data_IF_819686171993
#
_entry.id   IF_819686171993
#
_cell.length_a   1.000
_cell.length_b   1.000
_cell.length_c   1.000
_cell.angle_alpha   90.00
_cell.angle_beta   90.00
_cell.angle_gamma   90.00
#
_symmetry.space_group_name_H-M   'P 1'
#
loop_
_entity.id
_entity.type
_entity.pdbx_description
1 polymer ?
#
# COMPACT_ATOMS: atom_id res chain seq x y z
N UNK A 1 1.25 7.01 -23.42
CA UNK A 1 1.74 7.21 -22.09
C UNK A 1 0.29 7.81 -21.29
N UNK A 2 0.46 7.34 -20.20
CA UNK A 2 -0.48 7.94 -19.21
C UNK A 2 0.23 9.49 -19.03
N UNK A 3 -0.61 10.25 -18.49
CA UNK A 3 -0.52 11.41 -17.76
C UNK A 3 -0.76 11.63 -16.34
N UNK A 4 0.25 11.48 -15.13
CA UNK A 4 -0.67 11.42 -13.88
C UNK A 4 -1.00 13.15 -13.65
N UNK A 5 -1.63 12.88 -12.98
CA UNK A 5 -2.73 14.43 -12.64
C UNK A 5 -1.97 15.55 -12.39
N UNK A 6 -0.57 15.26 -11.99
CA UNK A 6 0.40 16.13 -11.50
C UNK A 6 0.89 17.16 -12.71
N UNK A 7 0.93 16.52 -14.28
CA UNK A 7 1.59 16.77 -15.31
C UNK A 7 0.19 18.04 -15.34
N UNK A 8 -1.23 17.69 -15.15
CA UNK A 8 -2.52 18.62 -15.82
C UNK A 8 -2.35 19.81 -14.72
N UNK A 9 -2.02 19.77 -13.30
CA UNK A 9 -1.88 20.83 -12.55
C UNK A 9 -0.61 21.74 -12.82
N UNK A 10 0.36 20.85 -13.20
CA UNK A 10 1.39 21.95 -13.23
C UNK A 10 1.20 22.85 -14.73
N UNK A 11 0.71 22.07 -15.36
CA UNK A 11 0.39 23.15 -17.15
C UNK A 11 -0.73 23.99 -17.02
N UNK A 12 -1.95 24.02 -15.87
CA UNK A 12 -3.06 24.74 -16.11
C UNK A 12 -3.32 25.05 -14.41
N UNK A 13 -2.36 25.54 -13.59
CA UNK A 13 -2.93 25.40 -12.07
C UNK A 13 -3.95 26.35 -11.89
N UNK A 14 -3.64 27.45 -12.72
CA UNK A 14 -5.30 28.31 -12.66
C UNK A 14 -6.72 27.52 -12.23
N UNK A 15 -6.56 26.58 -13.01
CA UNK A 15 -8.33 25.50 -13.02
C UNK A 15 -8.15 24.89 -11.74
N UNK A 16 -6.58 24.46 -11.09
CA UNK A 16 -7.05 24.06 -9.59
C UNK A 16 -7.08 24.48 -8.62
N UNK A 17 -6.14 25.22 -8.62
CA UNK A 17 -5.79 25.96 -7.78
C UNK A 17 -6.61 27.05 -6.86
N UNK A 18 -6.60 27.37 -5.88
CA UNK A 18 -7.85 28.26 -5.25
C UNK A 18 -6.41 29.36 -4.45
N UNK A 19 -5.58 30.46 -4.76
CA UNK A 19 -5.20 30.98 -4.04
C UNK A 19 -3.69 30.59 -4.74
N UNK A 20 -2.32 30.97 -4.02
CA UNK A 20 -1.47 30.95 -4.12
C UNK A 20 -0.43 30.24 -3.23
N UNK A 21 -0.54 30.01 -2.55
CA UNK A 21 0.15 28.57 -1.34
C UNK A 21 -0.02 27.32 -1.37
N UNK A 22 1.06 26.63 -1.52
CA UNK A 22 0.97 25.04 -1.63
C UNK A 22 1.75 24.53 -0.83
N UNK A 23 1.16 23.46 0.03
CA UNK A 23 1.72 22.40 0.57
C UNK A 23 1.81 21.37 -0.15
N UNK A 24 2.57 20.35 0.15
CA UNK A 24 3.02 18.88 -1.05
C UNK A 24 3.27 17.81 -0.02
N UNK A 25 2.10 17.08 0.07
CA UNK A 25 2.43 15.71 0.57
C UNK A 25 2.98 14.76 -0.46
N UNK A 26 4.12 14.41 -0.11
CA UNK A 26 5.12 13.84 -1.19
C UNK A 26 6.06 12.50 -1.02
N UNK A 27 6.61 11.88 -1.90
CA UNK A 27 7.34 11.27 -1.53
C UNK A 27 8.42 10.86 -3.01
N UNK A 28 9.28 10.27 -2.79
CA UNK A 28 10.21 9.65 -4.27
C UNK A 28 9.52 9.02 -5.24
N UNK A 29 7.97 8.75 -5.13
CA UNK A 29 7.40 8.39 -6.67
C UNK A 29 6.84 9.71 -7.13
N UNK A 30 6.80 10.79 -6.49
CA UNK A 30 5.63 12.04 -7.27
C UNK A 30 6.12 12.53 -8.21
N UNK A 31 6.51 11.72 -9.12
CA UNK A 31 6.92 12.15 -10.73
C UNK A 31 6.26 12.48 -11.45
N UNK A 32 6.84 13.59 -12.28
CA UNK A 32 5.99 14.16 -13.35
C UNK A 32 6.44 12.97 -15.06
N UNK A 33 5.75 12.85 -15.73
CA UNK A 33 5.82 12.42 -17.35
C UNK A 33 7.56 12.75 -17.54
N UNK A 34 8.38 13.61 -17.32
CA UNK A 34 9.58 13.60 -17.82
C UNK A 34 10.49 13.60 -16.90
N UNK A 35 10.41 12.94 -15.54
CA UNK A 35 10.80 11.78 -14.98
C UNK A 35 11.45 12.63 -13.67
N UNK A 36 11.20 14.21 -13.52
CA UNK A 36 11.61 14.63 -12.64
C UNK A 36 10.35 15.24 -11.17
N UNK A 37 11.25 14.97 -10.19
CA UNK A 37 10.08 15.20 -8.85
C UNK A 37 9.55 16.36 -8.84
N UNK A 38 8.10 15.92 -8.21
CA UNK A 38 7.13 17.42 -8.43
C UNK A 38 7.70 18.48 -7.58
N UNK A 39 8.40 18.22 -6.26
CA UNK A 39 9.23 19.16 -5.61
C UNK A 39 10.01 20.20 -6.71
N UNK A 40 10.40 19.97 -7.63
CA UNK A 40 11.87 20.36 -8.46
C UNK A 40 10.85 21.48 -9.43
N UNK A 41 9.66 21.42 -10.11
CA UNK A 41 8.69 22.20 -10.63
C UNK A 41 7.75 22.98 -9.68
N UNK A 42 7.52 22.64 -8.28
CA UNK A 42 6.67 23.51 -7.41
C UNK A 42 7.96 24.19 -6.83
N UNK A 43 8.78 24.20 -6.58
CA UNK A 43 9.21 25.19 -6.21
C UNK A 43 10.25 26.25 -7.40
N UNK A 44 9.83 26.18 -8.62
CA UNK A 44 10.32 27.07 -9.20
C UNK A 44 9.11 27.73 -9.94
N UNK A 45 7.93 27.50 -9.92
CA UNK A 45 6.86 27.65 -10.68
C UNK A 45 6.28 28.94 -10.23
N UNK A 46 5.79 29.97 -11.69
CA UNK A 46 5.99 31.43 -11.50
C UNK A 46 4.57 31.83 -11.03
N UNK A 47 3.76 30.80 -10.67
CA UNK A 47 2.19 31.03 -10.50
C UNK A 47 1.67 30.63 -9.01
N UNK A 48 2.73 30.15 -8.13
CA UNK A 48 2.26 29.78 -6.73
C UNK A 48 3.62 29.69 -6.22
N UNK A 49 3.80 29.75 -5.04
CA UNK A 49 4.56 29.37 -3.42
C UNK A 49 4.76 28.31 -3.10
N UNK A 50 5.80 27.16 -3.25
CA UNK A 50 5.52 26.14 -2.08
C UNK A 50 5.94 26.86 -0.93
N UNK A 51 5.13 26.32 -0.12
CA UNK A 51 5.39 26.50 1.82
C UNK A 51 5.65 25.77 2.70
N UNK A 52 5.20 24.63 2.36
CA UNK A 52 5.29 22.74 3.31
C UNK A 52 5.17 21.90 2.23
N UNK A 53 6.31 21.07 3.03
CA UNK A 53 6.65 19.72 2.52
C UNK A 53 6.41 18.40 3.12
N UNK A 54 5.29 17.81 3.49
CA UNK A 54 5.09 16.60 4.11
C UNK A 54 5.54 15.55 3.55
N UNK A 55 6.19 14.18 4.28
CA UNK A 55 6.38 13.00 3.51
C UNK A 55 5.61 12.12 4.71
N UNK A 56 4.96 10.44 3.82
CA UNK A 56 4.37 9.69 4.49
C UNK A 56 5.51 8.80 4.65
N UNK A 57 4.98 7.67 5.25
CA UNK A 57 6.04 6.65 5.73
C UNK A 57 6.67 6.44 5.08
N UNK A 58 8.16 5.66 5.43
CA UNK A 58 9.28 5.59 4.56
C UNK A 58 10.02 6.76 4.30
N UNK A 59 9.53 8.13 4.42
CA UNK A 59 9.72 9.54 4.19
C UNK A 59 9.79 10.11 2.92
N UNK A 60 10.40 11.24 2.74
CA UNK A 60 10.33 11.62 1.23
C UNK A 60 11.19 10.90 0.30
N UNK A 61 12.63 10.05 0.87
CA UNK A 61 13.27 9.71 -0.05
C UNK A 61 13.09 8.17 0.12
N UNK A 62 12.07 7.83 0.98
CA UNK A 62 11.88 5.97 0.63
C UNK A 62 12.97 4.84 1.06
N UNK A 63 13.65 5.76 2.08
CA UNK A 63 14.84 4.49 2.49
C UNK A 63 14.13 4.29 3.71
N UNK A 64 13.52 4.69 4.70
CA UNK A 64 13.14 3.57 6.19
C UNK A 64 12.27 2.80 5.36
N UNK A 65 12.81 1.88 6.72
CA UNK A 65 12.04 0.22 6.44
C UNK A 65 10.59 0.40 7.19
N UNK A 66 9.57 -0.38 7.22
CA UNK A 66 8.63 -0.10 7.64
C UNK A 66 8.61 0.04 9.33
N UNK A 67 7.38 0.69 9.66
CA UNK A 67 7.08 0.87 11.31
C UNK A 67 8.72 1.59 11.82
N UNK A 68 9.12 2.09 11.02
CA UNK A 68 10.42 2.94 11.61
C UNK A 68 10.69 4.72 11.31
N UNK A 69 10.31 5.05 12.63
CA UNK A 69 10.03 6.40 12.82
C UNK A 69 11.25 7.44 12.13
N UNK A 70 10.99 8.39 11.61
CA UNK A 70 11.20 9.47 10.54
C UNK A 70 11.48 10.20 11.27
N UNK A 71 12.89 11.25 11.53
CA UNK A 71 12.97 12.56 11.94
C UNK A 71 12.41 13.90 10.88
N UNK A 72 12.14 14.80 11.07
CA UNK A 72 12.08 15.98 10.19
C UNK A 72 13.43 16.28 9.59
N UNK A 73 13.58 16.18 7.90
CA UNK A 73 14.88 16.93 7.32
C UNK A 73 14.34 17.68 6.96
N UNK A 74 15.55 18.37 5.87
CA UNK A 74 15.30 19.47 5.14
C UNK A 74 15.49 18.91 3.50
N UNK A 75 14.55 19.62 2.85
CA UNK A 75 15.06 19.17 1.61
C UNK A 75 15.87 19.84 0.83
N UNK A 76 16.67 19.12 0.07
CA UNK A 76 18.01 20.15 -0.30
C UNK A 76 17.63 21.29 -1.70
N UNK A 77 16.22 20.83 -2.52
CA UNK A 77 16.25 21.27 -3.30
C UNK A 77 15.44 22.71 -3.42
N UNK A 78 14.45 22.84 -2.19
CA UNK A 78 13.63 23.68 -1.64
C UNK A 78 14.25 24.52 -0.82
N UNK A 79 15.23 23.75 0.10
CA UNK A 79 15.48 24.26 1.34
C UNK A 79 14.50 24.61 2.69
N UNK A 80 13.14 23.50 2.45
CA UNK A 80 11.84 23.35 2.61
C UNK A 80 12.17 22.42 3.83
N UNK A 81 11.64 22.75 5.55
CA UNK A 81 11.34 21.55 6.42
C UNK A 81 10.58 20.40 5.65
N UNK A 82 10.61 18.88 5.75
CA UNK A 82 10.30 18.08 5.53
C UNK A 82 9.50 17.25 6.78
N UNK A 83 8.17 17.47 7.35
CA UNK A 83 7.19 17.03 8.02
C UNK A 83 7.14 15.83 7.80
N UNK A 84 7.81 14.84 8.49
CA UNK A 84 7.37 13.19 8.93
C UNK A 84 5.60 13.01 9.14
N UNK A 85 4.97 12.37 8.33
CA UNK A 85 3.24 11.88 9.23
C UNK A 85 3.68 10.35 9.65
N UNK A 86 4.96 10.24 9.79
CA UNK A 86 5.23 8.69 10.27
C UNK A 86 6.13 8.54 11.78
N UNK A 87 5.68 8.82 12.55
CA UNK A 87 5.78 8.91 14.24
C UNK A 87 5.70 7.81 14.74
N UNK A 88 5.68 7.76 16.92
CA UNK A 88 5.35 7.18 17.84
C UNK A 88 4.23 6.58 17.68
N UNK A 89 3.44 7.13 17.86
CA UNK A 89 2.37 7.51 18.00
C UNK A 89 0.89 7.42 16.50
N UNK A 90 -0.07 7.22 16.93
CA UNK A 90 -0.82 7.52 15.77
C UNK A 90 -1.46 9.28 15.88
N UNK A 91 -1.11 10.02 16.32
CA UNK A 91 -1.53 11.48 16.18
C UNK A 91 -0.66 11.46 15.78
N UNK A 92 0.71 11.38 14.89
CA UNK A 92 1.73 11.66 14.22
C UNK A 92 1.23 11.46 12.73
N UNK A 93 0.63 10.98 12.26
CA UNK A 93 0.07 10.35 11.00
C UNK A 93 -0.44 11.87 10.59
N UNK A 94 -1.64 12.65 11.30
CA UNK A 94 -1.29 13.69 10.61
C UNK A 94 -0.74 15.39 10.49
N UNK A 95 -0.91 15.71 9.67
CA UNK A 95 -0.38 16.97 9.74
C UNK A 95 -0.56 18.08 11.19
N UNK A 96 -0.27 18.77 11.56
CA UNK A 96 0.09 19.51 12.59
C UNK A 96 -1.06 21.05 12.27
N UNK A 97 -2.20 20.75 12.77
CA UNK A 97 -2.87 22.42 12.01
C UNK A 97 -2.28 23.16 12.11
N UNK A 98 -1.38 23.59 12.96
CA UNK A 98 -0.16 24.86 12.70
C UNK A 98 0.22 25.33 11.83
N UNK A 99 1.17 23.56 11.31
CA UNK A 99 1.65 23.59 9.52
C UNK A 99 0.96 23.77 8.61
N UNK A 100 -0.40 24.07 8.36
CA UNK A 100 -1.50 24.10 7.27
C UNK A 100 -1.53 25.59 7.52
N UNK A 101 -1.24 26.66 8.15
CA UNK A 101 -1.43 27.70 8.49
C UNK A 101 -0.87 29.21 7.13
N UNK A 102 -1.94 29.34 7.01
CA UNK A 102 -1.64 29.90 5.46
C UNK A 102 -1.33 29.66 4.07
N UNK A 103 -1.78 28.46 4.19
CA UNK A 103 -1.49 27.51 3.57
C UNK A 103 -3.05 27.32 2.52
N UNK A 104 -3.26 27.51 1.00
CA UNK A 104 -4.41 27.61 0.59
C UNK A 104 -4.53 26.28 -0.16
N UNK A 105 -3.69 25.52 -0.79
CA UNK A 105 -3.93 24.04 -1.44
C UNK A 105 -2.67 23.25 -0.66
N UNK A 106 -3.32 22.20 -0.05
CA UNK A 106 -2.17 21.03 0.42
C UNK A 106 -2.37 19.95 -0.75
N UNK A 107 -1.29 19.35 -1.59
CA UNK A 107 -1.76 18.73 -2.76
C UNK A 107 -0.98 17.54 -2.31
N UNK A 108 -1.36 16.78 -2.80
CA UNK A 108 -1.03 15.03 -2.05
C UNK A 108 -1.07 14.34 -3.56
N UNK A 109 0.36 13.56 -3.89
CA UNK A 109 0.69 13.49 -5.46
C UNK A 109 1.81 12.08 -5.03
N UNK A 110 1.18 11.21 -4.32
CA UNK A 110 2.07 9.80 -4.24
C UNK A 110 1.32 8.49 -5.34
N UNK A 111 2.40 7.61 -5.56
CA UNK A 111 1.68 6.54 -5.78
C UNK A 111 1.40 5.28 -5.03
N UNK A 112 0.15 4.47 -5.15
CA UNK A 112 -0.29 3.84 -4.16
C UNK A 112 -0.27 2.58 -5.13
N UNK A 113 -0.45 1.13 -4.28
CA UNK A 113 -0.28 -0.37 -5.05
C UNK A 113 -1.19 -0.91 -4.97
N UNK A 114 -2.59 -0.42 -5.06
CA UNK A 114 -3.54 -1.07 -4.97
C UNK A 114 -4.14 -2.03 -3.74
N UNK A 115 -3.50 -1.67 -2.08
CA UNK A 115 -4.06 -2.89 -1.78
C UNK A 115 -4.22 -2.02 -0.80
N UNK A 116 -5.18 -2.52 0.50
CA UNK A 116 -6.00 -1.64 1.72
C UNK A 116 -4.91 -1.26 2.46
N UNK A 117 -3.76 -2.05 2.76
CA UNK A 117 -2.90 -1.69 4.16
C UNK A 117 -2.22 -1.51 3.54
N UNK A 118 -1.54 -0.88 2.18
CA UNK A 118 -0.85 -0.01 1.95
C UNK A 118 -0.94 1.65 1.86
N UNK A 119 -0.11 1.93 3.11
CA UNK A 119 -0.96 3.09 4.05
C UNK A 119 -0.88 4.54 3.99
N UNK A 120 -0.42 4.90 2.51
CA UNK A 120 -0.30 6.16 1.60
C UNK A 120 -1.91 6.76 1.34
N UNK A 121 -2.84 5.68 1.24
CA UNK A 121 -4.48 5.93 1.31
C UNK A 121 -4.76 6.47 2.65
N UNK A 122 -4.44 5.77 3.35
CA UNK A 122 -4.94 6.50 5.28
C UNK A 122 -3.89 7.93 5.17
N UNK A 123 -2.92 8.42 5.01
CA UNK A 123 -2.21 9.51 4.90
C UNK A 123 -2.91 10.58 4.22
N UNK A 124 -3.44 9.97 2.68
CA UNK A 124 -4.22 11.14 2.26
C UNK A 124 -5.69 11.75 3.02
N UNK A 125 -6.25 10.32 3.46
CA UNK A 125 -7.37 10.70 4.30
C UNK A 125 -7.31 11.36 5.80
N UNK A 126 -6.60 11.05 6.46
CA UNK A 126 -5.83 12.13 7.56
C UNK A 126 -5.39 13.19 6.87
N UNK A 127 -4.57 13.91 6.35
CA UNK A 127 -4.94 14.49 5.37
C UNK A 127 -5.88 16.18 5.38
N UNK A 128 -7.08 14.90 4.20
CA UNK A 128 -8.20 15.66 4.50
C UNK A 128 -8.97 15.78 5.49
N UNK A 129 -8.74 15.03 6.15
CA UNK A 129 -9.10 15.18 7.52
C UNK A 129 -8.73 16.66 8.63
N UNK A 130 -7.51 16.93 8.29
CA UNK A 130 -6.82 18.22 8.64
C UNK A 130 -7.13 19.57 7.70
N UNK A 131 -7.84 19.28 6.40
CA UNK A 131 -8.06 20.23 6.00
C UNK A 131 -8.78 20.64 5.63
N UNK A 132 -10.19 19.37 6.20
CA UNK A 132 -11.65 20.25 6.68
C UNK A 132 -11.31 20.95 7.95
N UNK A 133 -11.05 20.68 8.70
CA UNK A 133 -10.40 21.94 9.71
C UNK A 133 -9.56 22.91 9.71
N UNK A 134 -8.70 23.01 9.13
CA UNK A 134 -8.22 24.41 8.51
C UNK A 134 -9.25 24.99 7.43
N UNK A 135 -9.56 24.46 6.76
CA UNK A 135 -10.14 25.11 5.58
C UNK A 135 -9.41 25.37 4.50
N UNK A 136 -8.21 24.42 4.80
CA UNK A 136 -7.46 24.14 3.19
C UNK A 136 -8.28 23.75 2.50
N UNK A 137 -7.66 23.86 0.60
CA UNK A 137 -8.16 23.13 -0.23
C UNK A 137 -6.99 21.66 -0.41
N UNK A 138 -7.41 20.51 -0.37
CA UNK A 138 -7.20 19.38 -0.44
C UNK A 138 -7.15 19.62 -1.81
N UNK A 139 -6.08 18.71 -2.87
CA UNK A 139 -6.18 18.34 -3.91
C UNK A 139 -5.32 17.07 -4.43
N UNK A 140 -5.77 16.51 -5.16
CA UNK A 140 -5.36 14.74 -5.08
C UNK A 140 -4.88 14.97 -6.81
N UNK A 141 -3.54 14.65 -6.97
CA UNK A 141 -3.13 14.20 -8.46
C UNK A 141 -3.06 12.71 -8.49
N UNK A 142 -4.36 12.50 -9.35
CA UNK A 142 -4.74 10.71 -9.56
C UNK A 142 -3.59 10.32 -10.53
N UNK A 143 -3.17 8.67 -9.83
CA UNK A 143 -2.11 8.34 -10.42
C UNK A 143 -3.10 6.78 -10.60
N UNK A 144 -2.57 6.04 -11.86
CA UNK A 144 -3.05 4.52 -12.10
C UNK A 144 -3.08 3.63 -10.52
N UNK A 145 -3.64 2.91 -10.79
CA UNK A 145 -3.79 1.84 -10.02
C UNK A 145 -2.98 0.82 -10.62
N UNK A 146 -1.83 0.36 -10.19
CA UNK A 146 -0.78 -0.10 -10.79
C UNK A 146 -0.99 -1.59 -11.15
N UNK A 147 -2.03 -2.41 -10.32
CA UNK A 147 -2.70 -3.98 -10.13
C UNK A 147 -4.03 -3.80 -10.89
N UNK A 148 -4.13 -3.24 -12.31
CA UNK A 148 -5.34 -3.04 -12.69
C UNK A 148 -6.29 -2.08 -11.51
N UNK A 149 -7.85 -1.90 -12.28
CA UNK A 149 -8.84 -1.29 -11.94
C UNK A 149 -9.77 -1.95 -11.62
N UNK A 150 -9.86 -3.02 -12.43
CA UNK A 150 -11.21 -3.82 -12.36
C UNK A 150 -11.04 -5.00 -11.62
N UNK A 151 -9.96 -5.70 -11.12
CA UNK A 151 -10.26 -6.85 -9.95
C UNK A 151 -10.22 -6.32 -8.84
N UNK A 152 -11.20 -6.65 -7.78
CA UNK A 152 -11.93 -7.05 -6.47
C UNK A 152 -11.25 -8.17 -5.91
N UNK A 153 -10.62 -7.97 -4.75
CA UNK A 153 -10.63 -8.94 -4.21
C UNK A 153 -10.24 -9.13 -2.55
N UNK A 154 -11.13 -10.14 -1.55
CA UNK A 154 -11.07 -10.23 -0.33
C UNK A 154 -12.44 -9.27 0.49
N UNK A 155 -12.29 -9.80 1.54
CA UNK A 155 -13.85 -8.64 2.46
C UNK A 155 -13.43 -7.44 2.82
N UNK A 156 -14.53 -6.33 3.13
CA UNK A 156 -14.21 -5.23 4.04
C UNK A 156 -13.69 -5.28 5.23
N UNK A 157 -13.13 -4.20 5.95
CA UNK A 157 -12.86 -4.30 6.98
C UNK A 157 -13.93 -4.22 7.98
N UNK A 158 -14.49 -4.77 8.74
CA UNK A 158 -15.21 -4.63 9.87
C UNK A 158 -14.79 -3.72 10.93
N UNK A 159 -15.98 -2.72 11.38
CA UNK A 159 -15.61 -1.66 12.40
C UNK A 159 -14.58 -1.70 13.38
N UNK A 160 -14.87 -2.95 14.21
CA UNK A 160 -14.34 -3.54 14.89
C UNK A 160 -12.99 -3.49 14.81
N UNK A 161 -12.40 -3.68 13.35
CA UNK A 161 -10.82 -4.04 13.14
C UNK A 161 -10.37 -3.30 12.29
N UNK A 162 -10.99 -1.96 12.12
CA UNK A 162 -10.35 -0.89 11.49
C UNK A 162 -9.09 -0.36 12.65
N UNK A 163 -7.60 -0.18 11.83
CA UNK A 163 -6.63 0.52 12.05
C UNK A 163 -5.75 1.14 10.91
N UNK A 164 -4.79 1.04 10.77
CA UNK A 164 -3.86 2.42 10.07
C UNK A 164 -3.92 1.46 8.66
N UNK A 165 -4.06 0.31 9.18
CA UNK A 165 -3.66 -1.08 7.60
C UNK A 165 -5.21 -0.91 7.26
N UNK A 166 -6.33 -0.38 7.83
CA UNK A 166 -7.52 -0.82 7.42
C UNK A 166 -8.68 0.43 7.96
N UNK A 167 -8.40 1.70 7.97
CA UNK A 167 -9.22 2.43 8.24
C UNK A 167 -10.86 2.17 8.20
N UNK A 168 -11.17 2.33 6.72
CA UNK A 168 -12.16 1.97 5.99
C UNK A 168 -13.06 1.05 5.43
N UNK A 169 -13.72 0.48 5.33
CA UNK A 169 -14.31 -0.36 4.30
C UNK A 169 -14.31 -0.81 3.39
N UNK A 170 -12.58 -0.95 2.70
CA UNK A 170 -11.97 -1.33 1.36
C UNK A 170 -11.64 -2.77 1.54
N UNK A 171 -12.32 -3.57 0.22
CA UNK A 171 -11.61 -5.00 0.05
C UNK A 171 -9.89 -4.53 -0.09
N UNK A 172 -9.68 -6.12 0.30
CA UNK A 172 -8.13 -6.37 0.38
C UNK A 172 -7.27 -5.60 -1.07
N UNK A 173 -7.79 -6.14 -2.02
CA UNK A 173 -7.61 -5.71 -3.36
C UNK A 173 -8.58 -4.88 -3.61
N UNK A 174 -8.54 -3.03 -3.97
CA UNK A 174 -9.33 -2.26 -4.02
C UNK A 174 -9.69 -1.88 -5.25
N UNK A 175 -9.14 -2.08 -6.36
CA UNK A 175 -8.93 -1.68 -8.05
C UNK A 175 -9.41 -0.24 -8.13
N UNK A 176 -9.33 0.81 -6.81
CA UNK A 176 -9.54 2.16 -7.10
C UNK A 176 -8.19 2.76 -7.39
N UNK A 177 -8.19 4.32 -8.04
CA UNK A 177 -7.18 5.09 -8.06
C UNK A 177 -6.71 6.02 -6.94
N UNK A 178 -5.88 6.93 -6.68
CA UNK A 178 -5.92 7.52 -5.31
C UNK A 178 -6.97 8.86 -5.50
N UNK A 179 -7.21 9.21 -7.29
CA UNK A 179 -8.01 9.90 -7.01
C UNK A 179 -10.15 9.33 -6.58
N UNK A 180 -9.91 8.16 -7.06
CA UNK A 180 -11.56 7.64 -6.87
C UNK A 180 -11.42 7.12 -5.07
N UNK A 181 -10.14 6.70 -4.87
CA UNK A 181 -10.16 6.94 -2.91
C UNK A 181 -10.50 7.98 -2.48
N UNK A 182 -10.09 9.02 -2.87
CA UNK A 182 -9.76 10.47 -2.21
C UNK A 182 -11.36 10.75 -2.47
N UNK A 183 -12.00 10.68 -3.22
CA UNK A 183 -13.71 10.59 -3.50
C UNK A 183 -14.58 9.98 -2.76
N UNK A 184 -14.45 8.73 -2.83
CA UNK A 184 -14.96 7.47 -1.65
C UNK A 184 -14.89 8.34 -0.47
N UNK A 185 -13.47 8.63 -0.11
CA UNK A 185 -13.76 9.13 1.34
C UNK A 185 -14.19 10.33 1.50
N UNK A 186 -14.15 11.11 0.82
CA UNK A 186 -14.77 12.19 0.66
C UNK A 186 -16.39 12.25 0.93
N UNK A 187 -16.84 11.70 0.15
CA UNK A 187 -18.31 11.47 -0.13
C UNK A 187 -18.93 9.92 0.89
N UNK A 188 -18.54 9.03 0.14
CA UNK A 188 -18.75 7.77 1.48
C UNK A 188 -18.80 7.70 2.82
N UNK A 189 -17.10 7.96 3.20
CA UNK A 189 -16.57 8.41 4.38
C UNK A 189 -17.37 9.48 5.08
N UNK A 190 -17.90 10.18 4.84
CA UNK A 190 -18.55 11.86 4.83
C UNK A 190 -16.66 12.61 5.55
N UNK A 191 -15.84 12.39 4.84
CA UNK A 191 -14.88 13.23 5.70
C UNK A 191 -15.30 14.93 5.29
N UNK A 192 -15.63 14.83 3.94
CA UNK A 192 -16.78 16.39 3.78
C UNK A 192 -15.50 17.57 4.00
N UNK A 193 -14.09 17.49 3.09
CA UNK A 193 -13.19 18.66 3.07
C UNK A 193 -13.95 19.41 2.02
N UNK A 194 -12.75 20.03 1.31
CA UNK A 194 -12.69 20.83 -0.01
C UNK A 194 -11.70 20.39 -0.97
N UNK A 195 -12.39 19.08 -1.77
CA UNK A 195 -11.50 18.44 -2.32
C UNK A 195 -11.81 18.54 -3.93
N UNK A 196 -10.74 18.48 -4.39
CA UNK A 196 -10.39 18.60 -5.60
C UNK A 196 -9.27 17.70 -6.24
N UNK A 197 -10.06 16.47 -7.09
CA UNK A 197 -8.87 15.41 -7.81
C UNK A 197 -9.19 16.30 -8.86
N UNK A 198 -7.60 16.17 -9.37
CA UNK A 198 -6.80 16.58 -10.63
C UNK A 198 -6.74 15.30 -11.69
N UNK A 199 -7.46 14.93 -12.89
CA UNK A 199 -7.52 13.73 -13.49
C UNK A 199 -6.44 13.25 -13.97
N UNK A 200 -5.94 12.08 -14.00
CA UNK A 200 -4.76 11.58 -15.10
C UNK A 200 -5.57 11.03 -16.33
N UNK A 201 -4.82 11.25 -17.34
CA UNK A 201 -5.43 10.64 -18.98
C UNK A 201 -4.46 9.85 -19.12
N UNK A 202 -5.10 9.48 -20.61
CA UNK A 202 -4.73 8.09 -20.71
C UNK A 202 -4.47 6.66 -20.61
N UNK A 203 -5.24 6.30 -19.18
CA UNK A 203 -5.06 5.19 -18.70
C UNK A 203 -6.90 4.94 -18.61
N UNK A 204 -6.82 3.61 -18.33
CA UNK A 204 -8.17 2.94 -18.51
C UNK A 204 -8.12 1.84 -17.32
N UNK A 205 -9.01 1.29 -16.69
CA UNK A 205 -9.01 0.62 -16.05
C UNK A 205 -8.56 -0.80 -15.85
N UNK A 206 -8.36 -1.56 -17.15
CA UNK A 206 -7.94 -2.76 -17.41
C UNK A 206 -6.21 -2.62 -17.55
N UNK A 207 -5.87 -1.40 -17.36
CA UNK A 207 -4.11 -1.55 -17.66
C UNK A 207 -3.86 -1.95 -16.61
N UNK A 208 -2.44 -2.51 -16.91
CA UNK A 208 -1.57 -2.73 -15.33
C UNK A 208 -0.42 -1.83 -15.29
N UNK A 209 0.49 -1.61 -14.54
CA UNK A 209 1.17 -0.22 -14.89
C UNK A 209 2.49 -0.29 -15.50
N UNK A 210 2.71 -1.64 -16.22
CA UNK A 210 3.80 -1.48 -17.27
C UNK A 210 3.31 -1.11 -18.52
N UNK A 211 2.15 -1.23 -18.56
CA UNK A 211 1.45 -1.10 -20.09
C UNK A 211 1.15 0.57 -19.94
N UNK A 212 1.17 1.60 -18.81
CA UNK A 212 0.98 2.83 -18.54
C UNK A 212 1.93 3.67 -19.52
N UNK A 213 3.34 3.06 -19.81
CA UNK A 213 4.79 3.65 -20.17
C UNK A 213 5.18 4.73 -19.17
N UNK A 214 4.81 4.69 -17.61
CA UNK A 214 5.46 5.64 -16.68
C UNK A 214 6.62 4.21 -16.02
N UNK A 215 7.76 4.72 -15.82
CA UNK A 215 8.83 3.77 -14.45
C UNK A 215 8.37 3.60 -13.26
N UNK A 216 8.21 2.17 -13.34
CA UNK A 216 8.02 1.64 -12.00
C UNK A 216 9.26 2.62 -11.09
N UNK A 217 8.99 3.11 -10.00
CA UNK A 217 9.53 3.85 -8.81
C UNK A 217 8.95 2.97 -7.57
N UNK A 218 10.01 2.54 -6.93
CA UNK A 218 9.27 1.36 -6.07
C UNK A 218 9.25 2.57 -4.39
N UNK A 219 7.20 2.42 -4.54
CA UNK A 219 7.00 3.38 -3.36
C UNK A 219 7.81 2.81 -2.15
N UNK A 220 8.08 1.53 -1.49
CA UNK A 220 9.00 1.40 -0.22
C UNK A 220 10.08 0.38 -0.66
N UNK A 221 10.85 0.38 0.09
CA UNK A 221 12.05 -0.48 0.16
C UNK A 221 11.84 -2.23 -0.29
N UNK A 222 10.63 -2.45 -0.05
CA UNK A 222 10.32 -3.68 0.22
C UNK A 222 9.28 -3.65 -1.18
N UNK A 223 8.95 -3.03 -1.76
CA UNK A 223 8.26 -3.06 -3.15
C UNK A 223 9.33 -2.57 -4.57
N UNK A 224 10.02 -3.51 -4.46
CA UNK A 224 10.94 -3.33 -5.77
C UNK A 224 10.44 -3.12 -7.00
N UNK A 225 9.40 -4.29 -7.51
CA UNK A 225 8.99 -4.21 -8.82
C UNK A 225 7.36 -4.28 -8.51
N UNK A 226 7.25 -4.20 -9.90
CA UNK A 226 5.13 -4.68 -9.74
C UNK A 226 4.80 -5.72 -9.59
N UNK A 227 6.10 -6.73 -10.15
CA UNK A 227 5.38 -8.00 -9.98
C UNK A 227 5.66 -8.24 -7.90
N UNK A 228 5.98 -7.11 -7.48
CA UNK A 228 5.83 -7.71 -5.86
C UNK A 228 4.51 -6.87 -5.16
N UNK A 229 3.98 -5.90 -6.04
CA UNK A 229 3.06 -5.26 -6.40
C UNK A 229 1.45 -6.04 -6.47
N UNK A 230 1.91 -7.11 -7.37
CA UNK A 230 0.72 -7.80 -8.07
C UNK A 230 0.31 -9.11 -6.72
N UNK A 231 1.63 -9.52 -6.09
CA UNK A 231 1.42 -10.38 -5.49
C UNK A 231 1.08 -9.78 -3.78
N UNK A 232 1.40 -8.20 -3.65
CA UNK A 232 1.59 -7.92 -2.26
C UNK A 232 0.16 -7.92 -1.34
N UNK A 233 -1.27 -7.59 -2.47
CA UNK A 233 -2.83 -7.75 -1.52
C UNK A 233 -2.98 -9.21 -0.89
N UNK A 234 -2.29 -10.15 -1.69
CA UNK A 234 -2.35 -11.38 -0.53
C UNK A 234 -1.01 -11.73 0.24
N UNK A 235 0.13 -11.54 -0.45
CA UNK A 235 1.14 -11.86 0.72
C UNK A 235 1.05 -11.10 1.78
N UNK A 236 1.17 -9.77 2.15
CA UNK A 236 0.70 -9.10 3.00
C UNK A 236 0.12 -9.83 4.37
N UNK A 237 -0.40 -11.06 4.15
CA UNK A 237 -0.72 -11.91 5.01
C UNK A 237 -0.11 -12.66 5.60
N UNK A 238 1.11 -12.28 5.79
CA UNK A 238 2.07 -13.08 6.05
C UNK A 238 2.72 -12.46 7.55
N UNK A 239 2.78 -10.85 6.98
CA UNK A 239 3.17 -10.16 7.95
C UNK A 239 2.45 -10.68 9.24
N UNK A 240 1.14 -10.82 9.16
CA UNK A 240 0.57 -11.52 10.75
C UNK A 240 0.69 -13.17 10.71
N UNK A 241 1.89 -13.67 10.56
CA UNK A 241 2.26 -14.84 11.00
C UNK A 241 3.80 -14.75 11.17
N UNK A 242 4.41 -16.11 12.03
CA UNK A 242 5.88 -15.66 12.26
C UNK A 242 6.61 -16.48 11.20
N UNK A 243 5.89 -16.88 10.01
CA UNK A 243 6.83 -16.58 8.56
C UNK A 243 7.10 -15.77 7.78
N UNK A 244 8.51 -15.41 7.26
CA UNK A 244 9.19 -14.93 6.56
C UNK A 244 8.31 -14.47 5.01
N UNK A 245 7.95 -13.08 4.79
CA UNK A 245 7.65 -12.42 3.49
C UNK A 245 8.80 -12.55 2.83
N UNK A 246 9.91 -12.41 3.03
CA UNK A 246 10.89 -12.67 1.83
C UNK A 246 11.67 -11.06 2.21
N UNK A 247 11.07 -10.44 3.24
CA UNK A 247 11.93 -9.35 3.52
C UNK A 247 13.19 -9.49 4.07
N UNK A 248 14.25 -8.78 3.23
CA UNK A 248 15.70 -9.04 3.62
C UNK A 248 15.93 -9.97 2.34
N UNK A 249 15.29 -10.30 1.48
CA UNK A 249 15.91 -10.45 0.38
C UNK A 249 15.69 -9.64 -0.82
N UNK A 250 15.90 -10.16 -2.12
CA UNK A 250 15.83 -9.63 -3.43
C UNK A 250 14.70 -9.30 -4.09
N UNK A 251 13.17 -9.98 -3.33
CA UNK A 251 12.05 -10.55 -3.72
C UNK A 251 11.41 -10.86 -2.44
N UNK A 252 11.10 -9.89 -2.24
CA UNK A 252 10.19 -10.05 -0.58
C UNK A 252 8.31 -10.03 -1.75
N UNK A 253 7.89 -10.79 -0.65
CA UNK A 253 6.60 -11.08 -1.08
C UNK A 253 5.67 -12.05 -2.10
N UNK A 254 7.27 -11.96 -2.88
CA UNK A 254 7.50 -13.16 -4.29
C UNK A 254 8.18 -14.69 -3.38
N UNK A 255 8.92 -14.03 -2.71
CA UNK A 255 9.51 -15.42 -1.78
C UNK A 255 9.14 -15.39 -0.16
N UNK A 256 8.56 -16.31 0.23
CA UNK A 256 8.17 -16.66 2.01
C UNK A 256 8.34 -18.14 2.40
N UNK A 257 7.95 -18.46 3.50
CA UNK A 257 8.96 -19.36 4.28
C UNK A 257 9.73 -19.25 5.69
N UNK A 258 9.70 -20.49 6.21
CA UNK A 258 10.51 -20.57 7.59
C UNK A 258 11.57 -21.76 7.33
N UNK A 259 12.43 -21.36 8.62
CA UNK A 259 13.38 -22.63 8.56
C UNK A 259 12.70 -24.32 9.00
N UNK A 260 11.69 -24.14 9.08
CA UNK A 260 11.22 -25.43 9.60
C UNK A 260 10.06 -25.79 8.73
N UNK A 261 10.22 -25.10 7.32
CA UNK A 261 9.25 -25.49 6.76
C UNK A 261 10.26 -26.76 5.40
N UNK A 262 10.17 -27.98 4.64
CA UNK A 262 10.45 -28.18 3.71
C UNK A 262 9.78 -27.61 2.29
N UNK A 263 10.51 -26.96 1.76
CA UNK A 263 9.83 -26.21 0.42
C UNK A 263 9.24 -28.07 -1.01
N UNK A 264 9.53 -28.90 -0.74
CA UNK A 264 9.34 -30.15 -1.57
C UNK A 264 7.65 -30.56 -0.81
N UNK A 265 7.75 -30.60 0.38
CA UNK A 265 6.48 -31.16 1.13
C UNK A 265 5.36 -30.13 0.98
N UNK A 266 5.89 -28.34 0.87
CA UNK A 266 4.70 -27.72 0.38
C UNK A 266 4.54 -27.48 -0.80
N UNK A 267 5.18 -27.85 -1.36
CA UNK A 267 4.46 -27.56 -2.79
C UNK A 267 3.69 -28.84 -3.11
N UNK A 268 3.97 -30.49 -2.81
CA UNK A 268 3.14 -31.21 -3.12
C UNK A 268 1.64 -31.13 -2.57
N UNK A 269 2.02 -30.28 -1.15
CA UNK A 269 0.37 -30.53 -0.79
C UNK A 269 -0.43 -28.92 -1.05
N UNK A 270 0.33 -27.96 -1.54
CA UNK A 270 -0.17 -27.25 -2.45
C UNK A 270 -0.75 -27.28 -3.86
N UNK A 271 -0.34 -28.11 -4.54
CA UNK A 271 -0.35 -29.00 -5.96
C UNK A 271 -2.12 -29.20 -6.18
N UNK A 272 -2.66 -29.95 -4.55
CA UNK A 272 -4.20 -30.27 -4.71
C UNK A 272 -5.24 -28.96 -4.65
N UNK A 273 -4.32 -27.88 -4.73
CA UNK A 273 -5.44 -26.70 -4.66
C UNK A 273 -5.04 -25.64 -6.04
N UNK A 274 -4.14 -26.32 -6.77
CA UNK A 274 -3.98 -25.52 -8.25
C UNK A 274 -5.08 -25.30 -9.00
N UNK A 275 -6.05 -26.09 -8.88
CA UNK A 275 -7.20 -26.21 -9.95
C UNK A 275 -8.20 -24.78 -9.66
N UNK A 276 -7.87 -24.18 -8.24
CA UNK A 276 -8.40 -23.68 -7.78
C UNK A 276 -7.94 -21.70 -7.47
N UNK A 277 -6.51 -22.15 -8.23
CA UNK A 277 -5.24 -21.03 -7.86
C UNK A 277 -4.83 -20.74 -9.90
N UNK A 278 -6.07 -19.94 -10.44
CA UNK A 278 -5.28 -19.83 -11.60
C UNK A 278 -4.29 -18.94 -11.76
N UNK A 279 -3.36 -18.92 -12.79
CA UNK A 279 -2.59 -17.63 -13.23
C UNK A 279 -1.36 -17.96 -12.15
N UNK A 280 -0.80 -18.80 -11.78
CA UNK A 280 0.24 -18.59 -10.25
C UNK A 280 1.16 -19.94 -10.54
N UNK A 281 2.05 -20.49 -11.04
CA UNK A 281 2.98 -21.63 -10.08
C UNK A 281 4.34 -20.96 -9.29
N UNK A 282 4.61 -22.37 -8.56
CA UNK A 282 5.23 -21.93 -7.44
C UNK A 282 6.45 -22.74 -7.76
N UNK A 283 8.01 -22.68 -7.44
CA UNK A 283 9.28 -23.24 -7.18
C UNK A 283 9.51 -23.08 -5.91
N UNK A 284 9.70 -24.13 -5.62
CA UNK A 284 10.72 -24.60 -3.75
C UNK A 284 11.58 -24.15 -4.15
N UNK A 285 11.93 -23.48 -3.14
CA UNK A 285 13.68 -23.02 -2.64
C UNK A 285 13.96 -23.16 -1.36
N UNK A 286 15.31 -22.38 -0.86
CA UNK A 286 16.03 -22.49 0.15
C UNK A 286 16.10 -21.16 0.17
N UNK A 287 16.23 -19.84 0.68
CA UNK A 287 16.77 -18.48 1.24
C UNK A 287 17.16 -17.99 2.42
N UNK A 288 17.84 -17.02 2.70
CA UNK A 288 18.36 -16.48 3.53
C UNK A 288 17.79 -14.81 3.79
N UNK A 289 16.98 -14.59 4.64
CA UNK A 289 16.75 -12.83 5.07
C UNK A 289 17.98 -12.57 5.32
N UNK A 290 17.98 -11.20 5.35
CA UNK A 290 19.42 -10.58 6.02
C UNK A 290 18.63 -9.39 7.37
N UNK A 291 17.52 -9.74 7.17
CA UNK A 291 16.72 -8.62 8.09
C UNK A 291 15.83 -9.31 8.49
N UNK A 292 14.62 -8.58 9.72
CA UNK A 292 13.79 -9.05 10.25
C UNK A 292 13.38 -10.85 10.51
N UNK A 293 11.94 -11.13 10.19
CA UNK A 293 11.26 -12.45 10.32
C UNK A 293 12.96 -13.28 9.99
N UNK A 294 13.61 -14.60 11.12
CA UNK A 294 14.57 -15.38 10.14
C UNK A 294 15.36 -14.92 10.33
N UNK A 295 16.16 -13.31 10.26
CA UNK A 295 17.15 -12.59 9.88
C UNK A 295 18.52 -13.63 10.11
N UNK A 296 19.32 -14.19 8.89
CA UNK A 296 20.55 -14.91 9.46
C UNK A 296 20.14 -16.18 9.04
N UNK A 297 19.04 -16.85 9.36
CA UNK A 297 18.64 -18.23 9.27
C UNK A 297 18.46 -18.76 7.59
N UNK A 298 18.71 -19.73 7.27
CA UNK A 298 18.36 -20.39 5.75
C UNK A 298 16.81 -20.99 6.00
N UNK A 299 15.80 -20.66 5.32
CA UNK A 299 14.12 -20.69 5.21
C UNK A 299 14.22 -21.75 4.04
N UNK A 300 13.64 -22.84 4.33
CA UNK A 300 13.00 -23.21 3.22
C UNK A 300 11.21 -22.57 2.80
N UNK A 301 10.85 -22.50 1.63
CA UNK A 301 9.81 -22.30 1.07
C UNK A 301 9.92 -22.86 -0.36
N UNK A 302 8.35 -21.42 -0.62
CA UNK A 302 8.48 -20.91 -2.24
C UNK A 302 8.02 -19.56 -3.16
N UNK A 303 8.82 -19.81 -4.18
CA UNK A 303 8.65 -18.45 -4.88
C UNK A 303 7.21 -18.89 -5.82
N UNK A 304 6.84 -17.40 -5.92
CA UNK A 304 5.34 -17.65 -6.42
C UNK A 304 5.81 -16.83 -8.23
N UNK A 305 5.56 -17.42 -8.81
CA UNK A 305 5.66 -17.55 -10.03
C UNK A 305 4.17 -16.42 -11.06
N UNK A 306 3.81 -15.30 -10.88
CA UNK A 306 2.32 -15.28 -11.65
C UNK A 306 2.92 -15.18 -13.38
N UNK A 307 2.15 -16.15 -13.73
CA UNK A 307 2.17 -16.68 -15.38
C UNK A 307 0.67 -16.31 -15.87
N UNK A 308 -0.50 -15.68 -15.23
CA UNK A 308 -1.45 -14.70 -16.26
C UNK A 308 -1.86 -13.83 -14.58
N UNK A 309 -1.79 -12.70 -14.51
CA UNK A 309 -1.82 -11.53 -13.64
C UNK A 309 -3.01 -11.38 -13.88
N UNK A 310 -4.42 -11.67 -14.99
CA UNK A 310 -5.39 -11.28 -15.11
C UNK A 310 -6.42 -12.47 -14.64
N UNK A 311 -6.10 -13.13 -14.41
CA UNK A 311 -6.58 -14.51 -13.65
C UNK A 311 -6.14 -14.61 -12.17
N UNK A 312 -4.61 -14.48 -11.71
CA UNK A 312 -4.20 -14.68 -10.62
C UNK A 312 -4.99 -13.68 -9.23
N UNK A 313 -5.26 -14.58 -8.48
CA UNK A 313 -5.46 -14.07 -7.05
C UNK A 313 -5.12 -14.17 -6.01
N UNK A 314 -4.44 -12.99 -5.76
CA UNK A 314 -3.49 -12.85 -4.57
C UNK A 314 -3.91 -13.47 -3.38
N UNK A 315 -5.23 -12.34 -2.84
CA UNK A 315 -5.31 -13.33 -1.90
C UNK A 315 -5.85 -14.43 -1.52
N UNK A 316 -6.70 -15.27 -1.96
CA UNK A 316 -6.95 -16.58 -2.45
C UNK A 316 -5.75 -17.62 -2.38
N UNK A 317 -4.67 -17.52 -2.92
CA UNK A 317 -3.36 -17.61 -3.41
C UNK A 317 -2.89 -18.10 -1.99
N UNK A 318 -2.38 -16.43 -1.22
CA UNK A 318 -2.37 -16.51 0.19
C UNK A 318 -2.95 -17.40 1.29
N UNK A 319 -4.07 -16.96 1.01
CA UNK A 319 -4.87 -18.20 2.14
C UNK A 319 -4.78 -19.57 2.07
N UNK A 320 -4.79 -20.11 0.45
CA UNK A 320 -3.96 -21.33 0.53
C UNK A 320 -2.84 -21.62 0.97
N UNK A 321 -1.55 -20.92 0.55
CA UNK A 321 -0.46 -21.38 1.16
C UNK A 321 -0.06 -21.14 2.61
N UNK A 322 -1.12 -20.53 3.26
CA UNK A 322 -1.32 -20.28 5.02
C UNK A 322 -2.12 -21.77 5.37
N UNK A 323 -2.69 -22.18 4.98
CA UNK A 323 -3.93 -23.07 5.49
C UNK A 323 -2.77 -24.45 4.67
N UNK A 324 -2.42 -24.59 3.74
CA UNK A 324 -1.09 -25.66 3.58
C UNK A 324 0.30 -25.74 4.75
N UNK A 325 0.56 -24.57 5.28
CA UNK A 325 1.61 -24.32 6.19
C UNK A 325 0.76 -24.90 7.58
N UNK A 326 0.12 -24.29 7.69
CA UNK A 326 -0.49 -24.53 9.10
C UNK A 326 -1.47 -26.29 9.49
N UNK A 327 -1.94 -26.84 8.24
CA UNK A 327 -1.90 -27.93 8.08
C UNK A 327 -0.01 -29.18 8.27
N UNK A 328 0.59 -28.86 7.57
CA UNK A 328 1.50 -29.66 7.22
C UNK A 328 2.76 -29.33 8.93
N UNK A 329 2.85 -28.34 9.59
CA UNK A 329 3.13 -27.56 10.55
C UNK A 329 2.72 -26.89 11.59
N UNK A 330 1.56 -28.02 12.25
CA UNK A 330 0.78 -27.25 13.02
C UNK A 330 0.95 -26.71 14.67
N UNK A 331 2.79 -27.74 15.00
CA UNK A 331 3.34 -26.99 16.53
C UNK A 331 3.87 -25.91 15.64
N UNK A 332 4.76 -25.54 14.66
CA UNK A 332 5.65 -24.77 14.32
C UNK A 332 4.71 -23.23 13.74
N UNK A 333 3.66 -23.39 12.91
CA UNK A 333 3.11 -22.40 12.31
C UNK A 333 2.50 -21.65 13.82
N UNK A 334 2.60 -20.14 14.08
CA UNK A 334 1.94 -19.13 14.96
C UNK A 334 1.46 -18.14 13.76
N UNK A 335 0.55 -17.51 14.71
CA UNK A 335 0.37 -16.12 14.49
C UNK A 335 1.12 -15.01 15.40
N UNK A 336 1.59 -14.00 14.22
CA UNK A 336 2.55 -13.11 15.11
C UNK A 336 1.25 -12.14 16.14
N UNK A 337 1.75 -11.90 17.28
CA UNK A 337 1.10 -11.23 18.56
C UNK A 337 1.58 -10.28 19.05
N UNK A 338 2.96 -9.79 18.59
CA UNK A 338 2.98 -8.59 18.76
C UNK A 338 2.70 -7.68 18.30
N UNK A 339 2.42 -6.08 18.90
CA UNK A 339 2.24 -5.19 18.30
C UNK A 339 2.36 -5.16 17.00
N UNK A 340 1.10 -4.32 16.24
CA UNK A 340 1.06 -3.88 14.90
C UNK A 340 0.38 -2.75 14.60
N UNK A 341 0.97 -1.65 14.03
CA UNK A 341 0.90 -0.61 13.61
C UNK A 341 0.20 -0.15 14.28
N UNK A 342 0.61 0.42 15.60
CA UNK A 342 -0.26 0.94 16.84
C UNK A 342 -0.89 0.18 17.62
N UNK A 343 -1.68 -1.04 17.27
CA UNK A 343 -2.78 -2.02 17.67
C UNK A 343 -1.82 -3.13 18.57
N UNK A 344 -2.13 -3.12 19.53
CA UNK A 344 -1.33 -3.94 20.74
C UNK A 344 -2.42 -5.12 21.38
N UNK A 345 -3.74 -4.91 21.22
CA UNK A 345 -5.03 -5.95 21.95
C UNK A 345 -5.56 -6.78 20.84
N UNK A 346 -4.71 -6.96 19.61
CA UNK A 346 -5.17 -7.76 18.95
C UNK A 346 -4.22 -8.46 17.52
N UNK A 347 -4.34 -9.29 17.16
CA UNK A 347 -3.16 -10.13 16.01
C UNK A 347 -3.38 -9.49 14.93
N UNK A 348 -2.08 -9.40 14.55
CA UNK A 348 -2.04 -8.16 12.62
C UNK A 348 -3.10 -9.02 12.29
N UNK A 349 -2.96 -10.51 12.15
CA UNK A 349 -3.37 -10.88 10.91
C UNK A 349 -5.01 -11.11 10.53
N UNK A 350 -5.88 -10.58 12.12
CA UNK A 350 -7.06 -9.99 12.21
C UNK A 350 -7.35 -8.48 11.83
N UNK A 351 -6.18 -7.49 11.96
CA UNK A 351 -6.47 -6.75 11.20
C UNK A 351 -6.15 -6.34 9.72
N UNK A 352 -5.22 -7.13 9.43
CA UNK A 352 -4.76 -7.25 7.83
C UNK A 352 -5.91 -8.25 7.40
N UNK A 353 -6.61 -8.72 7.63
CA UNK A 353 -7.84 -9.67 7.12
C UNK A 353 -8.78 -8.68 7.29
N UNK A 354 -8.89 -8.11 8.00
CA UNK A 354 -10.26 -7.24 8.73
C UNK A 354 -11.17 -7.76 9.36
N UNK A 355 -10.98 -9.20 9.67
CA UNK A 355 -11.97 -9.37 10.82
C UNK A 355 -11.33 -10.81 11.47
N UNK A 356 -11.93 -11.98 12.45
CA UNK A 356 -11.28 -13.27 13.09
C UNK A 356 -11.75 -14.31 11.89
N UNK A 357 -12.12 -14.28 11.17
CA UNK A 357 -12.65 -15.35 9.97
C UNK A 357 -11.76 -16.21 9.97
N UNK A 358 -11.28 -15.11 9.08
CA UNK A 358 -9.57 -16.41 8.30
C UNK A 358 -8.90 -16.85 9.71
N UNK A 359 -8.47 -16.02 10.59
CA UNK A 359 -7.88 -17.14 11.63
C UNK A 359 -8.94 -18.26 12.71
N UNK A 360 -9.81 -17.84 12.52
CA UNK A 360 -10.55 -19.11 13.60
C UNK A 360 -11.09 -19.99 13.07
N UNK A 361 -10.86 -20.22 11.67
CA UNK A 361 -11.41 -20.84 10.99
C UNK A 361 -10.36 -21.26 9.75
N UNK A 362 -9.39 -21.26 9.66
CA UNK A 362 -7.74 -21.36 8.77
C UNK A 362 -8.17 -23.00 8.45
N UNK A 363 -8.83 -24.07 9.12
CA UNK A 363 -8.32 -25.42 9.14
C UNK A 363 -10.13 -26.21 8.71
N UNK A 364 -10.81 -25.17 8.72
CA UNK A 364 -12.48 -25.58 8.59
C UNK A 364 -13.17 -25.19 7.31
N UNK A 365 -12.77 -23.85 6.50
CA UNK A 365 -13.36 -23.44 5.36
C UNK A 365 -12.96 -23.76 4.43
N UNK A 366 -13.25 -23.59 3.37
CA UNK A 366 -12.84 -24.47 1.91
C UNK A 366 -12.53 -22.73 1.13
N UNK A 367 -11.78 -23.22 0.24
CA UNK A 367 -11.38 -21.68 -0.58
C UNK A 367 -12.88 -21.26 -1.28
N UNK A 368 -13.28 -22.26 -2.03
CA UNK A 368 -14.75 -21.58 -2.20
C UNK A 368 -15.89 -20.70 -1.47
N UNK A 369 -15.43 -21.32 -0.14
CA UNK A 369 -16.64 -20.46 0.87
C UNK A 369 -15.58 -19.40 1.05
N UNK A 370 -14.83 -19.25 1.35
CA UNK A 370 -13.95 -18.15 1.58
C UNK A 370 -13.91 -17.10 0.95
N UNK A 371 -13.76 -17.33 -0.62
CA UNK A 371 -14.19 -16.41 -1.93
C UNK A 371 -15.86 -16.33 -2.00
N UNK A 372 -16.44 -16.87 -1.93
CA UNK A 372 -17.59 -16.74 -1.88
C UNK A 372 -17.77 -15.81 -0.69
N UNK A 373 -17.54 -15.54 0.50
CA UNK A 373 -17.38 -14.84 1.88
C UNK A 373 -17.45 -13.39 1.70
N UNK A 374 -16.83 -12.91 0.30
CA UNK A 374 -15.98 -11.86 -0.10
C UNK A 374 -17.19 -11.15 -1.00
N UNK A 375 -18.45 -11.39 -1.80
CA UNK A 375 -19.17 -11.09 -2.23
C UNK A 375 -20.58 -10.63 -1.24
N UNK A 376 -20.70 -11.31 -0.20
CA UNK A 376 -21.55 -10.44 0.76
C UNK A 376 -21.31 -9.24 1.36
#
# INVERSE_FOLDING_TARGET
>A
MTLPGINHLLAQPEKYLKGKTVGLVVNHTSLTSDHKHSIAHFNSHPSFTLTALFAPEHGLYGIAQDMVEIENEVDPVSGLTISSLYGKTEATLEPDPAALAGIDNLIFDIQDVGARYYTFIYTMAKCMGICKKSGTRMIVCDRPNPINGVSLEGNLVAEDYRSFVGQYPLPNRHAMTAGELALFFNHEIDIGCELKVVPMTHWNREQWYDETGLPWVPPSPNMPTLNTAVVYPGMCLIEGTQISEGRGTTRPFENFGAPYIDPHKLLQRIESDLDQLPGVMFRPQFFQPMFQKHGGEACGGLQIHVTDRNQFKPLLTTIALLRAIAELYPKEFKWRTEPYEFVSDRPAIDLLYGNTQFRENIETLSLNEIEASWQE
#
